data_IF_616763140287
#
_entry.id   IF_616763140287
#
_cell.length_a   1.000
_cell.length_b   1.000
_cell.length_c   1.000
_cell.angle_alpha   90.00
_cell.angle_beta   90.00
_cell.angle_gamma   90.00
#
_symmetry.space_group_name_H-M   'P 1'
#
loop_
_entity.id
_entity.type
_entity.pdbx_description
1 polymer ?
#
# COMPACT_ATOMS: atom_id res chain seq x y z
N UNK A 1 14.50 -3.66 2.86
CA UNK A 1 14.32 -3.63 1.67
C UNK A 1 15.45 -3.46 0.54
N UNK A 2 16.15 -2.80 1.17
CA UNK A 2 17.65 -2.57 0.48
C UNK A 2 18.30 -3.94 -0.36
N UNK A 3 18.37 -4.57 -0.04
CA UNK A 3 19.29 -5.95 0.44
C UNK A 3 18.13 -6.90 -0.98
N UNK A 4 16.92 -6.97 -0.36
CA UNK A 4 16.24 -7.05 -1.83
C UNK A 4 15.57 -6.88 -3.15
N UNK A 5 16.43 -5.41 -2.74
CA UNK A 5 15.91 -4.08 -4.19
C UNK A 5 17.24 -4.72 -4.70
N UNK A 6 18.43 -4.62 -4.39
CA UNK A 6 19.90 -4.73 -5.01
C UNK A 6 20.02 -5.88 -5.39
N UNK A 7 19.39 -6.79 -5.49
CA UNK A 7 19.32 -8.30 -5.99
C UNK A 7 18.39 -8.38 -7.11
N UNK A 8 17.05 -7.39 -7.43
CA UNK A 8 16.39 -7.07 -8.40
C UNK A 8 14.66 -7.92 -7.97
N UNK A 9 14.69 -8.00 -6.16
CA UNK A 9 13.81 -8.69 -5.77
C UNK A 9 12.56 -7.42 -5.62
N UNK A 10 11.74 -7.81 -6.41
CA UNK A 10 10.51 -6.97 -5.51
C UNK A 10 9.48 -7.05 -4.68
N UNK A 11 9.23 -7.55 -3.53
CA UNK A 11 8.50 -8.40 -2.71
C UNK A 11 6.96 -7.66 -2.56
N UNK A 12 6.33 -8.76 -2.30
CA UNK A 12 4.85 -8.04 -1.60
C UNK A 12 4.85 -7.90 -0.24
N UNK A 13 4.70 -7.08 0.14
CA UNK A 13 4.67 -6.28 2.05
C UNK A 13 3.25 -6.78 2.30
N UNK A 14 2.16 -7.87 2.44
CA UNK A 14 1.44 -7.79 3.47
C UNK A 14 1.25 -7.01 4.92
N UNK A 15 0.81 -6.54 4.91
CA UNK A 15 0.08 -5.93 6.34
C UNK A 15 -0.96 -6.31 6.79
N UNK A 16 -1.42 -6.63 7.96
CA UNK A 16 -2.74 -6.85 8.70
C UNK A 16 -3.12 -5.72 9.44
N UNK A 17 -4.44 -5.20 9.18
CA UNK A 17 -4.92 -4.03 10.02
C UNK A 17 -6.10 -4.60 10.75
N UNK A 18 -6.51 -4.02 11.75
CA UNK A 18 -7.59 -4.48 12.79
C UNK A 18 -7.59 -5.72 13.66
N UNK A 19 -6.45 -6.06 14.14
CA UNK A 19 -6.06 -7.07 14.77
C UNK A 19 -7.17 -6.83 15.90
N UNK A 20 -7.54 -7.47 16.38
CA UNK A 20 -8.32 -7.50 17.58
C UNK A 20 -7.04 -7.18 19.12
N UNK A 21 -7.95 -6.08 19.62
CA UNK A 21 -7.04 -5.21 20.40
C UNK A 21 -5.91 -3.83 20.17
N UNK A 22 -5.90 -4.22 18.65
CA UNK A 22 -4.96 -3.31 17.68
C UNK A 22 -5.60 -1.61 18.54
N UNK A 23 -4.51 -0.82 19.14
CA UNK A 23 -4.17 0.11 19.38
C UNK A 23 -3.77 1.53 18.43
N UNK A 24 -3.96 2.61 18.69
CA UNK A 24 -3.76 3.87 17.56
C UNK A 24 -2.31 3.59 17.27
N UNK A 25 -2.00 3.72 18.96
CA UNK A 25 -0.08 3.32 18.90
C UNK A 25 0.40 2.34 18.05
N UNK A 26 -0.05 1.17 17.89
CA UNK A 26 0.26 0.36 17.22
C UNK A 26 0.07 0.58 15.76
N UNK A 27 -0.62 1.50 15.42
CA UNK A 27 -1.01 1.92 13.84
C UNK A 27 0.07 2.74 13.95
N UNK A 28 0.19 3.71 14.49
CA UNK A 28 1.18 5.15 14.08
C UNK A 28 2.67 4.18 14.14
N UNK A 29 2.82 3.15 15.01
CA UNK A 29 4.43 2.66 14.87
C UNK A 29 4.17 1.91 13.22
N UNK A 30 3.36 1.55 12.79
CA UNK A 30 2.89 0.68 11.68
C UNK A 30 2.95 1.90 10.35
N UNK A 31 2.10 2.88 10.65
CA UNK A 31 2.54 4.14 9.52
C UNK A 31 3.77 5.10 9.36
N UNK A 32 4.62 4.68 10.57
CA UNK A 32 5.78 5.19 11.12
C UNK A 32 7.03 4.30 10.33
N UNK A 33 6.60 2.92 10.44
CA UNK A 33 7.57 2.03 9.64
C UNK A 33 7.27 2.11 7.94
N UNK A 34 5.60 2.60 7.61
CA UNK A 34 5.49 2.25 6.35
C UNK A 34 6.06 4.00 5.60
N UNK A 35 6.37 4.83 6.50
CA UNK A 35 6.84 6.37 6.05
C UNK A 35 8.86 5.74 5.93
N UNK A 36 9.48 5.06 6.66
CA UNK A 36 10.56 4.63 6.66
C UNK A 36 10.96 3.97 5.27
N UNK A 37 9.67 2.95 4.80
CA UNK A 37 9.85 2.49 3.61
C UNK A 37 9.70 2.72 2.33
N UNK A 38 9.41 4.14 2.25
CA UNK A 38 8.94 5.17 1.22
C UNK A 38 10.14 4.93 0.19
N UNK A 39 9.93 4.83 -0.85
CA UNK A 39 11.11 4.81 -1.82
C UNK A 39 12.04 3.47 -2.23
N UNK A 40 11.24 2.17 -1.32
CA UNK A 40 11.70 1.05 -1.88
C UNK A 40 11.26 0.41 -2.77
N UNK A 41 11.46 -0.78 -3.45
CA UNK A 41 10.91 -1.28 -4.65
C UNK A 41 9.82 -2.53 -4.11
N UNK A 42 8.77 -2.21 -3.76
CA UNK A 42 7.52 -2.95 -3.59
C UNK A 42 6.26 -2.35 -3.34
N UNK A 43 5.53 -3.60 -3.44
CA UNK A 43 3.96 -3.40 -3.37
C UNK A 43 3.47 -3.73 -1.51
N UNK A 44 2.90 -2.61 -1.39
CA UNK A 44 2.77 -2.92 -0.05
C UNK A 44 1.10 -3.31 -0.21
N UNK A 45 0.64 -4.20 0.53
CA UNK A 45 -0.66 -4.78 0.55
C UNK A 45 -1.34 -4.47 1.74
N UNK A 46 -2.66 -3.63 1.70
CA UNK A 46 -2.93 -3.46 3.25
C UNK A 46 -4.10 -4.47 3.13
N UNK A 47 -4.14 -5.71 4.18
CA UNK A 47 -5.45 -6.48 4.75
C UNK A 47 -6.11 -6.30 5.49
N UNK A 48 -7.75 -6.52 5.63
CA UNK A 48 -7.96 -6.60 6.92
C UNK A 48 -7.70 -8.33 7.69
N UNK A 49 -8.07 -7.84 9.12
CA UNK A 49 -7.87 -9.07 9.82
C UNK A 49 -9.31 -9.81 9.76
N UNK A 50 -9.13 -11.08 9.35
CA UNK A 50 -10.47 -12.02 9.06
C UNK A 50 -10.01 -13.11 9.61
N UNK A 51 -11.06 -13.44 10.69
CA UNK A 51 -10.89 -14.40 11.46
C UNK A 51 -11.01 -15.51 10.95
N UNK A 52 -10.17 -16.47 10.41
CA UNK A 52 -10.74 -18.15 9.65
C UNK A 52 -10.85 -18.66 10.87
N UNK A 53 -11.90 -19.96 10.10
CA UNK A 53 -12.08 -21.27 11.00
C UNK A 53 -10.80 -22.10 11.47
N UNK A 54 -10.92 -22.65 12.57
CA UNK A 54 -9.85 -23.96 13.30
C UNK A 54 -8.78 -23.11 13.42
N UNK A 55 -8.85 -21.79 13.38
CA UNK A 55 -7.49 -20.69 14.11
C UNK A 55 -7.60 -20.86 15.54
N UNK A 56 -6.68 -20.43 16.54
CA UNK A 56 -6.86 -20.06 17.63
C UNK A 56 -7.41 -18.51 17.45
N UNK A 57 -7.84 -17.82 16.62
CA UNK A 57 -8.29 -16.62 16.56
C UNK A 57 -9.85 -16.85 16.05
N UNK A 58 -10.27 -17.85 15.94
CA UNK A 58 -11.77 -17.91 15.51
C UNK A 58 -13.13 -17.39 15.81
N UNK A 59 -12.35 -17.42 17.54
CA UNK A 59 -13.87 -16.18 17.95
C UNK A 59 -13.70 -15.00 17.94
N UNK A 60 -12.47 -14.37 17.58
CA UNK A 60 -12.43 -13.08 17.38
C UNK A 60 -13.24 -11.94 16.37
N UNK A 61 -13.28 -11.01 16.51
CA UNK A 61 -14.55 -9.80 15.79
C UNK A 61 -13.37 -9.67 14.88
N UNK A 62 -13.72 -9.85 13.62
CA UNK A 62 -13.26 -9.09 12.56
C UNK A 62 -12.85 -8.00 12.41
N UNK A 63 -11.99 -7.29 11.72
CA UNK A 63 -11.77 -5.83 11.03
C UNK A 63 -12.76 -5.81 10.13
N UNK A 64 -14.27 -4.95 11.04
CA UNK A 64 -14.81 -4.43 9.65
C UNK A 64 -14.88 -2.75 9.43
N UNK A 65 -15.32 -2.96 8.19
CA UNK A 65 -14.95 -1.60 7.31
C UNK A 65 -15.49 -0.16 7.93
N UNK A 66 -16.51 -0.70 8.26
CA UNK A 66 -17.03 0.60 9.19
C UNK A 66 -16.99 1.04 10.56
N UNK A 67 -15.94 -0.41 11.17
CA UNK A 67 -15.39 0.28 12.36
C UNK A 67 -14.05 0.98 12.64
N UNK A 68 -13.47 0.61 11.61
CA UNK A 68 -11.57 0.97 10.84
C UNK A 68 -11.71 2.66 11.36
N UNK A 69 -10.43 3.00 12.46
CA UNK A 69 -9.98 4.41 13.21
C UNK A 69 -9.91 5.05 11.89
N UNK A 70 -9.70 6.34 11.77
CA UNK A 70 -8.95 7.38 11.02
C UNK A 70 -7.41 7.18 10.72
N UNK A 71 -6.54 6.59 11.23
CA UNK A 71 -5.00 6.59 11.40
C UNK A 71 -4.91 4.74 10.74
N UNK A 72 -5.73 4.13 10.83
CA UNK A 72 -5.90 2.88 9.79
C UNK A 72 -6.76 2.88 8.59
N UNK A 73 -7.22 3.97 8.52
CA UNK A 73 -7.57 4.45 7.06
C UNK A 73 -6.60 4.92 6.12
N UNK A 74 -6.24 6.00 7.06
CA UNK A 74 -4.76 6.45 6.74
C UNK A 74 -3.67 5.62 6.15
N UNK A 75 -3.27 4.41 6.99
CA UNK A 75 -2.43 3.79 6.83
C UNK A 75 -2.41 2.68 5.26
N UNK A 76 -4.19 2.59 5.31
CA UNK A 76 -4.82 1.68 3.99
C UNK A 76 -4.54 2.29 2.93
N UNK A 77 -4.76 3.96 2.44
CA UNK A 77 -4.81 4.65 1.02
C UNK A 77 -3.28 4.96 1.34
N UNK A 78 -2.81 5.34 2.24
CA UNK A 78 -0.89 5.00 2.11
C UNK A 78 -0.27 4.61 1.38
N UNK A 79 -0.62 2.79 1.89
CA UNK A 79 0.24 1.88 1.06
C UNK A 79 -0.62 1.99 -0.83
N UNK A 80 -1.71 2.18 -1.07
CA UNK A 80 -1.65 2.34 -1.92
C UNK A 80 -1.67 3.60 -2.92
N UNK A 81 -1.11 4.51 -2.48
CA UNK A 81 -0.95 5.66 -2.86
C UNK A 81 1.17 5.29 -3.38
N UNK A 82 1.49 4.25 -2.47
CA UNK A 82 3.00 4.10 -2.72
C UNK A 82 3.11 3.19 -3.72
N UNK A 83 1.84 2.16 -4.00
CA UNK A 83 1.92 1.58 -4.93
C UNK A 83 1.56 2.26 -6.25
N UNK A 84 0.61 3.08 -6.48
CA UNK A 84 0.71 4.15 -7.33
C UNK A 84 1.75 4.66 -7.88
N UNK A 85 2.16 5.36 -7.00
CA UNK A 85 3.43 5.51 -7.54
C UNK A 85 4.70 5.07 -8.05
N UNK A 86 4.92 3.48 -7.31
CA UNK A 86 5.59 2.62 -7.69
C UNK A 86 5.24 1.82 -9.38
N UNK A 87 4.13 1.86 -9.50
CA UNK A 87 3.56 0.93 -10.66
C UNK A 87 3.42 2.24 -11.41
N UNK A 88 2.29 3.23 -11.05
CA UNK A 88 2.46 4.21 -12.47
C UNK A 88 3.72 5.46 -12.43
N UNK A 89 4.57 5.50 -12.45
CA UNK A 89 5.27 6.17 -13.13
C UNK A 89 4.88 7.45 -13.94
N UNK A 90 3.87 7.79 -14.36
CA UNK A 90 3.21 8.76 -14.96
C UNK A 90 1.70 8.87 -14.79
N UNK A 91 1.42 8.76 -13.01
CA UNK A 91 -0.22 9.65 -13.12
C UNK A 91 0.07 11.63 -13.46
N UNK A 92 1.16 11.85 -14.70
CA UNK A 92 1.70 12.73 -14.32
C UNK A 92 0.20 13.80 -15.43
N UNK A 93 -0.99 12.86 -16.08
CA UNK A 93 -1.64 13.63 -17.00
C UNK A 93 -3.24 13.35 -16.47
N UNK A 94 -3.42 12.41 -15.63
CA UNK A 94 -4.88 11.78 -14.55
C UNK A 94 -5.08 12.63 -13.56
N UNK A 95 -4.03 13.46 -12.91
CA UNK A 95 -4.07 13.48 -11.27
C UNK A 95 -5.16 14.58 -10.89
N UNK A 96 -5.63 15.46 -11.80
CA UNK A 96 -6.78 16.32 -12.19
C UNK A 96 -7.68 15.74 -12.37
N UNK A 97 -8.19 14.60 -13.18
CA UNK A 97 -9.45 13.90 -13.64
C UNK A 97 -9.89 13.09 -12.02
N UNK A 98 -8.55 12.66 -11.18
CA UNK A 98 -8.49 12.02 -9.73
C UNK A 98 -8.70 12.74 -8.40
N UNK A 99 -8.65 13.58 -8.85
CA UNK A 99 -8.67 15.27 -7.95
C UNK A 99 -10.19 15.61 -7.86
N UNK A 100 -10.72 15.69 -8.67
CA UNK A 100 -12.29 15.97 -8.81
C UNK A 100 -12.86 14.95 -8.76
N UNK A 101 -13.13 13.70 -9.36
CA UNK A 101 -14.02 12.68 -9.35
C UNK A 101 -13.87 12.19 -7.87
N UNK A 102 -12.31 11.99 -7.54
CA UNK A 102 -12.98 11.66 -6.29
C UNK A 102 -13.42 11.99 -4.99
N UNK A 103 -13.38 13.62 -5.16
CA UNK A 103 -14.22 14.49 -4.31
C UNK A 103 -15.94 14.30 -4.06
N UNK A 104 -16.42 13.51 -6.07
CA UNK A 104 -17.83 13.63 -6.22
C UNK A 104 -18.04 12.39 -5.54
N UNK A 105 -17.51 11.35 -6.09
CA UNK A 105 -17.39 10.13 -5.77
C UNK A 105 -17.76 9.84 -4.37
N UNK A 106 -16.83 10.49 -3.25
CA UNK A 106 -17.07 10.45 -1.96
C UNK A 106 -18.67 11.02 -1.64
N UNK A 107 -18.78 12.34 -2.00
CA UNK A 107 -19.71 12.76 -1.49
C UNK A 107 -20.78 11.82 -1.85
N UNK A 108 -21.33 11.56 -3.06
CA UNK A 108 -22.45 10.96 -3.59
C UNK A 108 -22.47 9.57 -2.91
N UNK A 109 -21.00 8.72 -2.65
CA UNK A 109 -21.03 7.97 -2.31
C UNK A 109 -20.55 6.84 -1.18
N UNK A 110 -19.55 7.48 -1.24
CA UNK A 110 -18.26 6.92 -0.52
C UNK A 110 -18.81 7.56 1.19
N UNK A 111 -18.68 8.82 1.14
CA UNK A 111 -19.29 8.95 2.91
C UNK A 111 -20.16 8.01 3.45
N UNK A 112 -21.29 7.45 2.59
CA UNK A 112 -22.57 6.44 3.09
C UNK A 112 -22.07 5.16 3.17
N UNK A 113 -20.58 4.67 2.58
CA UNK A 113 -20.67 3.41 2.21
C UNK A 113 -19.24 3.58 3.52
N UNK A 114 -18.55 4.37 4.00
CA UNK A 114 -16.83 4.01 4.53
C UNK A 114 -16.90 4.87 5.60
N UNK A 115 -17.88 5.67 5.66
CA UNK A 115 -17.94 6.89 6.96
C UNK A 115 -17.35 8.47 6.65
N UNK A 116 -16.84 9.09 7.80
CA UNK A 116 -16.43 10.10 7.56
C UNK A 116 -14.75 10.09 7.64
N UNK A 117 -14.37 9.21 8.38
CA UNK A 117 -12.35 9.07 8.31
C UNK A 117 -11.92 8.73 6.60
N UNK A 118 -12.37 8.31 5.65
CA UNK A 118 -11.64 8.38 4.45
C UNK A 118 -12.17 9.17 3.73
N UNK A 119 -12.41 10.46 4.11
CA UNK A 119 -12.23 11.83 3.48
C UNK A 119 -11.02 12.06 3.31
N UNK A 120 -10.06 12.32 3.85
CA UNK A 120 -8.91 12.62 4.24
C UNK A 120 -7.61 11.99 3.56
N UNK A 121 -7.53 10.66 3.67
CA UNK A 121 -6.74 9.69 2.88
C UNK A 121 -7.08 9.08 1.51
N UNK A 122 -8.29 9.05 0.96
CA UNK A 122 -8.91 8.97 0.17
C UNK A 122 -8.31 10.13 -0.85
N UNK A 123 -8.34 11.47 -0.17
CA UNK A 123 -8.40 12.84 -1.17
C UNK A 123 -6.48 12.82 -1.35
N UNK A 124 -5.80 12.05 -0.47
CA UNK A 124 -4.51 12.03 -0.45
C UNK A 124 -3.96 11.31 -1.71
N UNK A 125 -5.11 9.83 -1.83
CA UNK A 125 -4.87 8.71 -2.56
C UNK A 125 -4.87 9.08 -4.57
N UNK A 126 -5.95 9.97 -4.31
CA UNK A 126 -6.81 11.13 -5.61
C UNK A 126 -5.38 12.07 -6.01
N UNK A 127 -4.52 12.36 -5.03
CA UNK A 127 -3.05 13.28 -5.78
C UNK A 127 -4.03 14.45 -5.35
N UNK A 128 -4.19 14.84 -3.90
CA UNK A 128 -4.39 16.47 -3.28
C UNK A 128 -2.93 16.70 -2.77
N UNK A 129 -2.72 17.88 -3.25
CA UNK A 129 -1.18 18.25 -2.63
C UNK A 129 -0.78 17.89 -1.05
N UNK A 130 0.52 17.06 -0.57
CA UNK A 130 0.25 17.36 0.93
C UNK A 130 0.31 18.14 1.99
N UNK A 131 0.57 19.65 1.49
CA UNK A 131 0.19 20.99 2.17
C UNK A 131 -1.09 20.93 2.65
N UNK A 132 -2.15 20.65 2.23
CA UNK A 132 -3.48 20.58 2.49
C UNK A 132 -3.60 19.65 3.41
N UNK A 133 -3.16 18.48 3.42
CA UNK A 133 -3.66 17.64 4.39
C UNK A 133 -2.61 17.14 5.64
N UNK A 134 -1.52 18.00 5.33
CA UNK A 134 -0.54 17.97 6.38
C UNK A 134 -0.97 17.85 8.14
N UNK A 135 -2.29 18.58 8.17
CA UNK A 135 -2.97 18.91 9.50
C UNK A 135 -4.44 18.33 9.95
N UNK A 136 -3.99 17.05 8.96
CA UNK A 136 -5.01 16.39 8.86
C UNK A 136 -5.48 14.76 9.40
N UNK A 137 -3.75 14.43 8.61
CA UNK A 137 -3.29 13.15 8.44
C UNK A 137 -2.34 13.05 9.37
N UNK A 138 -2.03 12.25 10.19
CA UNK A 138 -0.76 11.63 10.75
C UNK A 138 0.47 11.60 10.67
N UNK A 139 0.46 11.16 9.38
CA UNK A 139 2.11 11.19 8.24
C UNK A 139 1.97 12.63 7.67
N UNK A 140 2.88 12.94 7.27
CA UNK A 140 3.51 14.21 6.36
C UNK A 140 4.31 13.42 5.28
N UNK A 141 3.72 13.17 4.04
CA UNK A 141 4.54 13.03 2.85
C UNK A 141 4.86 14.31 1.99
N UNK A 142 5.06 15.32 2.54
CA UNK A 142 5.57 17.05 1.42
C UNK A 142 7.04 16.50 1.52
N UNK A 143 7.66 16.02 1.82
CA UNK A 143 9.51 16.00 1.83
C UNK A 143 9.35 14.55 0.68
N UNK A 144 8.30 13.87 0.38
CA UNK A 144 8.45 12.30 -0.67
C UNK A 144 7.52 12.25 -2.03
N UNK A 145 9.39 12.55 -2.54
CA UNK A 145 9.62 12.76 -3.81
C UNK A 145 10.01 11.22 -4.48
N UNK A 146 8.43 10.88 -5.57
CA UNK A 146 9.00 9.40 -6.40
C UNK A 146 10.10 10.01 -7.24
N UNK A 147 10.98 9.69 -6.87
CA UNK A 147 12.63 9.70 -8.21
C UNK A 147 12.64 7.86 -8.81
N UNK A 148 11.30 7.48 -8.86
CA UNK A 148 11.58 5.85 -9.06
C UNK A 148 10.88 5.73 -10.70
N UNK A 149 11.27 5.77 -11.67
CA UNK A 149 11.01 5.84 -12.63
C UNK A 149 11.67 3.87 -12.87
N UNK A 150 10.73 2.86 -12.99
CA UNK A 150 11.61 1.59 -13.46
C UNK A 150 12.24 1.99 -15.00
N UNK A 151 13.47 1.73 -15.16
CA UNK A 151 14.06 1.45 -16.40
C UNK A 151 14.24 0.30 -16.84
N UNK A 152 13.68 0.06 -18.13
CA UNK A 152 13.59 -1.36 -18.59
C UNK A 152 14.63 -2.14 -18.44
N UNK A 153 14.68 -3.57 -18.04
CA UNK A 153 15.76 -4.10 -17.57
C UNK A 153 16.10 -4.86 -19.29
N UNK A 154 17.28 -3.89 -19.62
CA UNK A 154 17.85 -4.66 -21.38
C UNK A 154 18.59 -5.36 -21.12
N UNK A 155 18.95 -6.32 -19.94
CA UNK A 155 20.34 -7.02 -19.49
C UNK A 155 19.20 -8.45 -19.47
N UNK A 156 19.54 -9.55 -20.37
CA UNK A 156 19.30 -10.54 -20.71
C UNK A 156 19.80 -10.79 -18.81
N UNK A 157 19.05 -12.19 -18.21
CA UNK A 157 18.72 -12.65 -16.98
C UNK A 157 19.27 -14.21 -17.37
N UNK A 158 21.01 -13.94 -17.18
CA UNK A 158 21.65 -15.10 -16.90
C UNK A 158 21.09 -15.67 -15.79
N UNK A 159 20.76 -16.90 -15.98
CA UNK A 159 20.65 -17.71 -14.29
C UNK A 159 21.75 -17.82 -13.85
N UNK A 160 22.64 -17.27 -12.81
CA UNK A 160 23.19 -17.97 -12.00
C UNK A 160 23.45 -19.62 -11.44
N UNK A 161 22.14 -20.33 -11.37
CA UNK A 161 22.10 -21.25 -11.15
C UNK A 161 23.01 -22.48 -12.43
N UNK A 162 23.64 -23.40 -12.13
CA UNK A 162 24.34 -24.13 -13.07
C UNK A 162 22.82 -25.36 -12.71
N UNK A 163 22.50 -25.96 -13.95
CA UNK A 163 21.26 -26.93 -14.18
C UNK A 163 22.43 -28.21 -13.40
N UNK A 164 22.07 -28.32 -12.62
CA UNK A 164 22.77 -29.84 -11.88
C UNK A 164 21.69 -30.87 -12.79
N UNK A 165 23.04 -31.95 -13.55
CA UNK A 165 22.60 -32.70 -14.54
C UNK A 165 21.48 -34.05 -13.80
N UNK A 166 20.03 -33.66 -14.36
CA UNK A 166 19.28 -34.86 -14.29
C UNK A 166 18.17 -33.88 -13.66
N UNK A 167 18.20 -32.98 -12.98
CA UNK A 167 16.85 -32.27 -13.01
C UNK A 167 16.20 -31.64 -14.35
N UNK A 168 15.21 -31.99 -14.66
CA UNK A 168 14.14 -31.19 -15.96
C UNK A 168 13.82 -29.94 -15.06
N UNK A 169 14.14 -28.93 -14.97
CA UNK A 169 12.99 -27.96 -14.26
C UNK A 169 11.93 -28.18 -15.48
N UNK A 170 11.14 -28.16 -14.86
CA UNK A 170 9.44 -28.10 -15.70
C UNK A 170 9.39 -26.68 -15.77
N UNK A 171 9.64 -26.23 -17.34
CA UNK A 171 9.29 -24.51 -17.34
C UNK A 171 7.30 -24.14 -16.57
N UNK A 172 7.66 -23.27 -15.37
CA UNK A 172 6.43 -22.63 -14.59
C UNK A 172 5.33 -21.76 -15.64
N UNK A 173 5.81 -21.73 -17.14
CA UNK A 173 6.02 -21.10 -18.26
C UNK A 173 5.22 -21.88 -19.12
N UNK A 174 4.43 -22.77 -18.87
CA UNK A 174 2.85 -23.28 -19.69
C UNK A 174 2.09 -22.88 -19.98
#
# INVERSE_FOLDING_TARGET
MEILNRHNWQPFCTFIIGLPGEKDEDTKASLDLLYQLRGSKALFVPTWFVPLENTRMQNKESGKLIEMTDLQWEFFFTCWRYNIDYIGGSIGRSRWQWSVGVPLYYNFMGRKLFGRGVKYPLARFAGVPERLLRKKLYLDLSDYHSSMTLNPINREIIPEFESVKGLNMVDAAA
#
